data_IF_748975547340
#
_entry.id   IF_748975547340
#
_cell.length_a   1.000
_cell.length_b   1.000
_cell.length_c   1.000
_cell.angle_alpha   90.00
_cell.angle_beta   90.00
_cell.angle_gamma   90.00
#
_symmetry.space_group_name_H-M   'P 1'
#
loop_
_entity.id
_entity.type
_entity.pdbx_description
1 polymer ?
#
# COMPACT_ATOMS: atom_id res chain seq x y z
N UNK A 1 6.43 -5.76 17.53
CA UNK A 1 6.93 -7.16 16.42
C UNK A 1 6.25 -7.76 15.31
N UNK A 2 4.70 -7.21 15.20
CA UNK A 2 3.98 -7.52 14.29
C UNK A 2 4.41 -7.10 12.81
N UNK A 3 4.27 -5.75 12.91
CA UNK A 3 4.35 -4.14 12.00
C UNK A 3 5.67 -4.72 11.15
N UNK A 4 6.53 -4.55 12.00
CA UNK A 4 8.16 -5.10 11.30
C UNK A 4 8.38 -6.26 10.00
N UNK A 5 7.56 -7.16 11.16
CA UNK A 5 7.41 -8.78 10.37
C UNK A 5 6.80 -8.09 8.63
N UNK A 6 5.61 -7.92 8.80
CA UNK A 6 4.67 -7.48 7.58
C UNK A 6 5.38 -6.90 6.84
N UNK A 7 6.24 -5.79 7.18
CA UNK A 7 7.08 -4.53 6.08
C UNK A 7 7.94 -5.29 5.45
N UNK A 8 8.65 -6.28 6.24
CA UNK A 8 9.89 -7.63 5.86
C UNK A 8 9.18 -8.80 4.19
N UNK A 9 8.02 -8.92 4.96
CA UNK A 9 7.26 -10.01 3.93
C UNK A 9 6.83 -9.40 2.75
N UNK A 10 6.53 -8.04 2.89
CA UNK A 10 6.02 -7.46 1.94
C UNK A 10 6.96 -7.11 0.88
N UNK A 11 8.68 -6.49 1.40
CA UNK A 11 9.30 -6.68 1.18
C UNK A 11 10.11 -7.27 0.12
N UNK A 12 9.86 -8.79 0.43
CA UNK A 12 10.19 -10.37 0.00
C UNK A 12 9.16 -10.23 -1.09
N UNK A 13 7.70 -9.31 -1.66
CA UNK A 13 7.04 -9.88 -2.43
C UNK A 13 6.49 -11.64 -1.48
N UNK A 14 6.81 -11.53 -0.37
CA UNK A 14 5.97 -13.04 -0.01
C UNK A 14 4.17 -12.97 0.09
N UNK A 15 4.08 -11.50 0.41
CA UNK A 15 2.66 -11.07 0.57
C UNK A 15 2.31 -9.49 -0.08
N UNK A 16 0.87 -8.95 -0.56
CA UNK A 16 0.46 -8.40 -1.55
C UNK A 16 0.07 -7.34 -0.90
N UNK A 17 -0.30 -5.78 -1.07
CA UNK A 17 -0.97 -4.81 -0.78
C UNK A 17 -2.77 -5.44 0.09
N UNK A 18 -2.94 -5.79 -0.69
CA UNK A 18 -4.67 -6.82 -0.14
C UNK A 18 -4.05 -7.31 0.79
N UNK A 19 -3.37 -8.29 1.69
CA UNK A 19 -3.06 -9.19 3.02
C UNK A 19 -2.75 -7.64 3.93
N UNK A 20 -2.10 -6.92 3.39
CA UNK A 20 -1.62 -5.94 4.16
C UNK A 20 -2.94 -5.15 4.65
N UNK A 21 -4.15 -4.99 3.68
CA UNK A 21 -5.59 -4.03 3.84
C UNK A 21 -6.46 -5.07 5.04
N UNK A 22 -6.21 -6.28 4.07
CA UNK A 22 -7.00 -6.96 5.15
C UNK A 22 -6.87 -7.15 6.59
N UNK A 23 -5.20 -7.11 7.33
CA UNK A 23 -4.84 -7.48 8.37
C UNK A 23 -5.09 -5.77 9.17
N UNK A 24 -4.88 -5.10 8.23
CA UNK A 24 -5.17 -3.96 8.79
C UNK A 24 -6.73 -3.22 9.12
N UNK A 25 -7.69 -4.26 8.95
CA UNK A 25 -8.80 -4.41 9.45
C UNK A 25 -9.37 -5.03 10.26
N UNK A 26 -8.10 -5.91 10.96
CA UNK A 26 -8.61 -6.76 11.78
C UNK A 26 -7.46 -5.87 13.35
N UNK A 27 -6.11 -5.75 12.80
CA UNK A 27 -5.36 -4.74 13.83
C UNK A 27 -5.44 -3.07 13.86
N UNK A 28 -5.65 -2.54 15.06
CA UNK A 28 -5.78 -0.55 15.21
C UNK A 28 -4.23 -0.48 14.44
N UNK A 29 -3.33 -1.30 15.36
CA UNK A 29 -1.92 -0.77 14.85
C UNK A 29 -1.18 -0.65 13.28
N UNK A 30 -1.45 -1.72 12.73
CA UNK A 30 -1.67 -1.77 11.37
C UNK A 30 -2.79 -0.41 10.59
N UNK A 31 -4.05 -0.58 11.40
CA UNK A 31 -4.65 0.81 10.59
C UNK A 31 -4.62 1.87 10.46
N UNK A 32 -3.38 2.13 12.10
CA UNK A 32 -2.77 3.39 11.84
C UNK A 32 -1.76 3.83 10.61
N UNK A 33 -1.50 2.88 10.12
CA UNK A 33 0.19 2.96 9.06
C UNK A 33 -0.28 3.97 8.27
N UNK A 34 0.43 4.63 7.88
CA UNK A 34 -0.05 5.38 6.66
C UNK A 34 0.40 4.79 5.36
N UNK A 35 -0.72 5.41 4.49
CA UNK A 35 -0.91 4.36 3.16
C UNK A 35 0.26 4.28 2.53
N UNK A 36 1.20 5.87 2.04
CA UNK A 36 2.32 6.66 1.64
C UNK A 36 3.86 5.38 1.90
N UNK A 37 3.50 4.82 3.51
CA UNK A 37 5.03 4.17 4.24
C UNK A 37 4.43 2.38 3.32
N UNK A 38 3.54 2.17 3.48
CA UNK A 38 3.17 1.13 2.87
C UNK A 38 3.60 1.19 1.20
N UNK A 39 3.71 1.84 0.38
CA UNK A 39 3.57 2.09 -0.84
C UNK A 39 5.25 2.21 -0.60
N UNK A 40 5.80 3.10 -0.37
CA UNK A 40 7.64 2.72 -0.44
C UNK A 40 7.99 1.56 0.41
N UNK A 41 7.43 0.70 0.96
CA UNK A 41 8.12 -0.63 1.52
C UNK A 41 7.86 -1.67 0.25
N UNK A 42 7.63 -1.40 -0.70
CA UNK A 42 7.03 -2.40 -1.63
C UNK A 42 8.48 -2.41 -2.91
N UNK A 43 8.53 -3.16 -3.78
CA UNK A 43 10.08 -3.60 -4.03
C UNK A 43 10.28 -2.84 -5.64
N UNK A 44 10.89 -1.54 -5.88
CA UNK A 44 10.64 -1.02 -7.07
C UNK A 44 9.72 0.24 -6.85
N UNK A 45 9.23 0.77 -5.57
CA UNK A 45 8.12 2.20 -5.05
C UNK A 45 9.09 2.88 -4.35
N UNK A 46 9.84 3.90 -5.08
CA UNK A 46 10.37 4.93 -4.41
C UNK A 46 9.78 6.11 -3.83
N UNK A 47 10.18 7.00 -2.92
CA UNK A 47 9.08 8.40 -2.57
C UNK A 47 8.44 9.14 -3.54
N UNK A 48 8.63 9.12 -5.22
CA UNK A 48 8.12 10.00 -5.58
C UNK A 48 7.16 9.08 -6.46
N UNK A 49 7.29 7.92 -6.74
CA UNK A 49 5.84 6.92 -7.09
C UNK A 49 5.16 6.07 -5.99
N UNK A 50 5.48 6.40 -4.91
CA UNK A 50 4.52 6.04 -4.17
C UNK A 50 3.49 7.42 -4.10
N UNK A 51 4.16 8.46 -3.99
CA UNK A 51 3.29 9.93 -4.00
C UNK A 51 2.73 9.86 -5.08
N UNK A 52 3.27 9.97 -6.50
CA UNK A 52 2.38 9.66 -7.99
C UNK A 52 1.49 8.61 -8.10
N UNK A 53 1.44 7.58 -7.39
CA UNK A 53 0.39 6.42 -7.23
C UNK A 53 -0.60 6.51 -6.46
N UNK A 54 -0.64 7.69 -5.34
CA UNK A 54 -1.80 7.84 -4.39
C UNK A 54 -2.09 8.91 -4.59
N UNK A 55 -1.94 10.18 -5.83
CA UNK A 55 -2.05 11.29 -6.17
C UNK A 55 -3.29 10.96 -7.67
N UNK A 56 -2.67 9.76 -8.12
CA UNK A 56 -3.64 9.16 -9.15
C UNK A 56 -4.56 8.81 -8.53
N UNK A 57 -4.96 8.14 -7.40
CA UNK A 57 -5.97 7.41 -7.26
C UNK A 57 -6.97 8.41 -6.78
N UNK A 58 -6.19 9.90 -5.57
CA UNK A 58 -7.08 10.70 -5.05
C UNK A 58 -6.77 10.40 -3.23
N UNK A 59 -5.67 10.10 -3.16
CA UNK A 59 -5.47 9.52 -1.68
C UNK A 59 -4.22 10.40 -0.78
N UNK A 60 -4.63 11.29 0.08
CA UNK A 60 -3.91 12.04 0.57
C UNK A 60 -2.68 11.42 1.33
N UNK A 61 -1.09 11.64 1.43
CA UNK A 61 -0.36 10.85 1.55
C UNK A 61 -0.20 11.17 3.13
N UNK A 62 -0.66 11.84 3.81
CA UNK A 62 -1.21 11.64 5.41
C UNK A 62 -2.25 10.53 6.21
N UNK A 63 -3.10 10.20 4.54
CA UNK A 63 -3.92 9.02 4.71
C UNK A 63 -3.29 7.85 5.32
N UNK A 64 -4.53 6.86 6.51
CA UNK A 64 -3.54 5.89 6.84
C UNK A 64 -4.67 4.39 6.34
N UNK A 65 -4.44 3.51 6.21
CA UNK A 65 -4.92 2.04 6.33
C UNK A 65 -6.05 1.95 6.69
N UNK A 66 -6.71 2.38 7.91
CA UNK A 66 -8.12 2.27 7.85
C UNK A 66 -9.19 3.27 7.91
N UNK A 67 -7.97 4.37 7.02
CA UNK A 67 -9.46 5.42 6.88
C UNK A 67 -9.66 5.54 4.87
N UNK A 68 -9.12 4.22 4.43
CA UNK A 68 -9.35 4.29 3.13
C UNK A 68 -10.83 3.71 2.48
N UNK A 69 -11.52 4.49 1.96
CA UNK A 69 -12.41 3.90 1.09
C UNK A 69 -12.21 2.55 0.38
N UNK A 70 -13.71 1.53 0.50
CA UNK A 70 -14.05 1.02 -0.75
C UNK A 70 -12.85 0.64 -1.67
N UNK A 71 -13.07 1.79 -2.79
CA UNK A 71 -13.02 2.44 -4.21
C UNK A 71 -11.24 2.02 -3.94
N UNK A 72 -10.68 3.41 -2.99
CA UNK A 72 -9.07 3.87 -2.97
C UNK A 72 -8.80 2.30 -2.46
N UNK A 73 -9.04 1.34 -1.87
CA UNK A 73 -8.84 -0.10 -1.44
C UNK A 73 -8.00 -1.16 -2.87
N UNK A 74 -9.52 -1.03 -3.49
CA UNK A 74 -9.08 -1.61 -5.06
C UNK A 74 -8.45 -1.07 -5.97
N UNK A 75 -8.62 0.38 -5.76
CA UNK A 75 -7.68 0.98 -6.72
C UNK A 75 -5.84 0.64 -6.07
N UNK A 76 -5.86 0.61 -5.12
CA UNK A 76 -4.60 0.60 -4.80
C UNK A 76 -3.90 -1.40 -4.89
N UNK A 77 -4.75 -2.19 -4.66
CA UNK A 77 -4.82 -3.57 -5.35
C UNK A 77 -4.74 -3.95 -6.52
N UNK A 78 -5.66 -3.11 -7.28
CA UNK A 78 -5.54 -3.22 -8.55
C UNK A 78 -4.11 -3.07 -9.69
N UNK A 79 -3.09 -1.80 -8.93
CA UNK A 79 -2.20 -0.93 -8.90
C UNK A 79 -1.01 -1.74 -8.99
N UNK A 80 -1.23 -2.63 -7.90
CA UNK A 80 -0.23 -3.62 -6.93
C UNK A 80 -0.24 -4.94 -7.29
N UNK A 81 -0.85 -5.54 -7.50
CA UNK A 81 -1.35 -7.00 -8.09
C UNK A 81 0.05 -7.28 -8.96
N UNK A 82 0.79 -8.37 -8.81
CA UNK A 82 1.53 -9.16 -9.90
C UNK A 82 0.99 -9.25 -11.79
N UNK A 83 2.02 -8.91 -12.07
CA UNK A 83 3.27 -8.21 -12.16
C UNK A 83 2.76 -6.50 -12.00
N UNK A 84 3.53 -6.36 -10.75
CA UNK A 84 3.81 -4.81 -10.08
C UNK A 84 3.13 -3.81 -11.58
N UNK A 85 1.72 -3.67 -11.68
CA UNK A 85 1.86 -2.61 -12.85
C UNK A 85 1.50 -1.01 -13.22
N UNK A 86 1.54 -0.15 -11.83
CA UNK A 86 1.39 1.35 -11.35
C UNK A 86 2.69 1.69 -12.60
N UNK A 87 3.84 1.41 -12.69
CA UNK A 87 4.70 1.88 -13.60
C UNK A 87 4.37 1.94 -15.11
N UNK A 88 3.12 1.32 -15.38
CA UNK A 88 2.71 1.87 -16.77
C UNK A 88 1.40 2.67 -16.65
N UNK A 89 0.49 2.09 -15.45
CA UNK A 89 -0.68 2.26 -15.22
C UNK A 89 -1.05 3.83 -15.18
N UNK A 90 0.43 4.74 -14.30
CA UNK A 90 0.71 5.77 -14.20
C UNK A 90 1.40 7.06 -14.54
N UNK A 91 2.01 6.37 -15.39
CA UNK A 91 2.78 7.05 -16.57
C UNK A 91 2.14 7.97 -17.26
#
# INVERSE_FOLDING_TARGET
>A
MARARMLQQLKASQIGVRDVLDAADRDEILARIKVVDLMKSLPGVGPVGAQRLLDGIGIDSARRLGGLRARQRQQLIDATTYPIQWRKKFR
#
